data_IF_800386873823
#
_entry.id   IF_800386873823
#
_cell.length_a   1.000
_cell.length_b   1.000
_cell.length_c   1.000
_cell.angle_alpha   90.00
_cell.angle_beta   90.00
_cell.angle_gamma   90.00
#
_symmetry.space_group_name_H-M   'P 1'
#
loop_
_entity.id
_entity.type
_entity.pdbx_description
1 polymer ?
#
# COMPACT_ATOMS: atom_id res chain seq x y z
N UNK A 1 -14.07 -2.41 7.28
CA UNK A 1 -14.92 -1.86 6.53
C UNK A 1 -16.09 -2.93 5.88
N UNK A 2 -16.38 -4.14 6.13
CA UNK A 2 -17.23 -4.11 5.96
C UNK A 2 -18.41 -4.64 7.48
N UNK A 3 -17.99 -4.70 8.41
CA UNK A 3 -18.12 -5.06 9.67
C UNK A 3 -18.89 -3.70 9.85
N UNK A 4 -18.96 -2.47 9.21
CA UNK A 4 -18.99 -0.84 9.67
C UNK A 4 -20.04 -0.84 8.48
N UNK A 5 -20.37 -1.17 7.43
CA UNK A 5 -21.68 -0.63 6.44
C UNK A 5 -22.80 -0.76 7.54
N UNK A 6 -23.74 0.40 6.99
CA UNK A 6 -25.26 0.25 7.49
C UNK A 6 -25.15 0.57 9.25
N UNK A 7 -23.64 0.54 9.72
CA UNK A 7 -23.72 1.03 11.30
C UNK A 7 -22.70 2.52 11.62
N UNK A 8 -22.04 3.07 10.72
CA UNK A 8 -20.70 3.72 11.08
C UNK A 8 -21.46 4.42 9.51
N UNK A 9 -21.96 5.44 9.77
CA UNK A 9 -22.30 6.67 8.83
C UNK A 9 -21.09 6.70 7.72
N UNK A 10 -20.07 7.06 8.49
CA UNK A 10 -18.83 7.48 7.74
C UNK A 10 -18.32 6.48 6.56
N UNK A 11 -18.12 5.21 7.04
CA UNK A 11 -17.91 4.34 6.18
C UNK A 11 -18.91 3.21 5.37
N UNK A 12 -20.05 3.84 5.62
CA UNK A 12 -21.27 3.83 4.87
C UNK A 12 -21.43 4.59 3.96
N UNK A 13 -20.80 5.93 4.25
CA UNK A 13 -20.82 7.36 2.87
C UNK A 13 -19.85 7.14 2.14
N UNK A 14 -18.77 6.50 2.75
CA UNK A 14 -17.24 6.42 1.82
C UNK A 14 -17.54 4.95 1.20
N UNK A 15 -18.14 4.41 1.19
CA UNK A 15 -18.33 2.60 0.79
C UNK A 15 -19.86 2.75 -0.81
N UNK A 16 -20.52 4.19 -0.15
CA UNK A 16 -21.26 4.42 -1.49
C UNK A 16 -20.88 5.60 -2.23
N UNK A 17 -19.48 5.70 -2.18
CA UNK A 17 -18.95 7.24 -3.02
C UNK A 17 -18.16 6.30 -3.21
N UNK A 18 -16.96 5.74 -2.95
CA UNK A 18 -16.00 4.91 -4.08
C UNK A 18 -15.94 3.45 -4.21
N UNK A 19 -15.40 3.35 -5.12
CA UNK A 19 -14.73 1.79 -5.18
C UNK A 19 -13.39 1.67 -4.40
N UNK A 20 -13.34 0.68 -3.53
CA UNK A 20 -12.28 0.30 -3.21
C UNK A 20 -11.10 -0.97 -3.67
N UNK A 21 -10.26 -1.32 -4.71
CA UNK A 21 -9.74 -2.28 -4.89
C UNK A 21 -8.74 -2.66 -3.74
N UNK A 22 -8.35 -3.30 -3.34
CA UNK A 22 -7.46 -3.78 -2.19
C UNK A 22 -6.31 -5.07 -2.77
N UNK A 23 -5.07 -5.13 -3.18
CA UNK A 23 -4.68 -6.09 -3.24
C UNK A 23 -3.73 -6.54 -1.82
N UNK A 24 -4.34 -7.72 -1.01
CA UNK A 24 -3.43 -8.05 0.25
C UNK A 24 -2.11 -8.77 0.12
N UNK A 25 -1.88 -9.06 -0.66
CA UNK A 25 -0.28 -9.84 -1.12
C UNK A 25 -0.16 -9.42 -2.71
N UNK A 26 0.81 -8.23 -2.68
CA UNK A 26 1.24 -7.73 -4.43
C UNK A 26 2.24 -8.86 -4.98
N UNK A 27 3.09 -9.10 -3.92
CA UNK A 27 4.30 -10.17 -4.02
C UNK A 27 3.88 -11.34 -3.77
N UNK A 28 3.18 -12.34 -4.37
CA UNK A 28 2.89 -13.56 -3.46
C UNK A 28 3.85 -15.13 -3.40
N UNK A 29 5.03 -14.97 -4.33
CA UNK A 29 5.83 -15.76 -4.63
C UNK A 29 7.16 -15.29 -3.75
N UNK A 30 7.48 -14.31 -3.49
CA UNK A 30 8.26 -13.39 -2.36
C UNK A 30 7.62 -13.72 -0.91
N UNK A 31 6.30 -13.52 -0.92
CA UNK A 31 5.85 -13.74 0.72
C UNK A 31 6.21 -15.31 1.11
N UNK A 32 5.75 -15.90 -0.36
CA UNK A 32 5.25 -17.92 0.56
C UNK A 32 6.76 -17.70 0.28
N UNK A 33 7.95 -17.31 -0.25
CA UNK A 33 9.31 -17.86 -0.16
C UNK A 33 10.13 -16.73 1.72
N UNK A 34 9.44 -16.48 2.23
CA UNK A 34 9.55 -16.28 3.65
C UNK A 34 9.24 -17.04 4.66
N UNK A 35 8.21 -17.60 4.50
CA UNK A 35 7.86 -18.86 5.27
C UNK A 35 8.49 -19.79 5.35
N UNK A 36 9.40 -20.42 3.98
CA UNK A 36 9.75 -21.20 3.03
C UNK A 36 11.54 -21.63 3.65
N UNK A 37 11.77 -20.66 3.58
CA UNK A 37 13.46 -20.01 3.51
C UNK A 37 14.36 -19.19 4.07
N UNK A 38 13.78 -18.04 3.41
CA UNK A 38 14.26 -16.97 3.92
C UNK A 38 13.41 -15.75 4.10
N UNK A 39 13.14 -15.22 5.46
CA UNK A 39 12.19 -14.72 6.13
C UNK A 39 12.44 -13.26 5.83
N UNK A 40 13.37 -12.80 5.39
CA UNK A 40 14.00 -11.42 5.26
C UNK A 40 13.77 -11.28 3.59
N UNK A 41 13.38 -11.77 2.67
CA UNK A 41 13.48 -12.21 1.63
C UNK A 41 12.34 -10.97 0.98
N UNK A 42 12.92 -9.98 0.43
CA UNK A 42 11.74 -8.58 -0.14
C UNK A 42 11.47 -8.78 -1.64
N UNK A 43 12.27 -9.46 -2.97
CA UNK A 43 12.07 -9.16 -3.93
C UNK A 43 10.86 -10.24 -4.43
N UNK A 44 10.74 -10.65 -5.72
CA UNK A 44 9.94 -11.45 -6.09
C UNK A 44 11.14 -12.56 -6.54
N UNK A 45 10.39 -13.76 -7.17
CA UNK A 45 10.86 -14.74 -7.25
C UNK A 45 11.17 -14.83 -8.90
N UNK A 46 10.77 -14.19 -10.01
CA UNK A 46 11.49 -14.04 -11.50
C UNK A 46 13.20 -14.43 -11.67
N UNK A 47 13.20 -15.18 -12.90
CA UNK A 47 14.58 -15.89 -12.81
C UNK A 47 15.36 -14.42 -13.24
N UNK A 48 16.29 -14.83 -12.53
CA UNK A 48 17.13 -13.46 -12.25
C UNK A 48 18.83 -13.93 -13.53
N UNK A 49 20.09 -13.09 -14.07
CA UNK A 49 21.05 -13.40 -14.51
C UNK A 49 21.92 -13.77 -13.11
N UNK A 50 23.23 -15.00 -13.68
CA UNK A 50 24.11 -15.39 -12.47
C UNK A 50 23.69 -15.67 -11.55
N UNK A 51 22.70 -17.00 -11.27
CA UNK A 51 22.18 -17.18 -10.15
C UNK A 51 21.23 -16.40 -9.54
N UNK A 52 21.35 -14.83 -9.06
CA UNK A 52 20.43 -14.17 -8.22
C UNK A 52 18.85 -14.67 -8.76
N UNK A 53 18.27 -14.08 -8.07
CA UNK A 53 16.36 -14.24 -8.58
C UNK A 53 16.52 -12.97 -7.62
N UNK A 54 14.79 -12.57 -8.68
CA UNK A 54 14.11 -11.48 -8.32
C UNK A 54 14.58 -10.38 -8.39
N UNK A 55 13.37 -9.29 -8.58
CA UNK A 55 14.09 -7.38 -9.00
C UNK A 55 13.22 -7.34 -7.94
N UNK A 56 13.36 -5.95 -6.91
CA UNK A 56 12.61 -5.02 -6.33
C UNK A 56 11.53 -4.21 -6.49
N UNK A 57 9.94 -5.08 -6.69
CA UNK A 57 8.91 -4.43 -7.40
C UNK A 57 8.86 -3.03 -7.40
N UNK A 58 9.00 -2.58 -5.93
CA UNK A 58 9.04 -0.84 -5.92
C UNK A 58 10.07 -0.14 -6.72
N UNK A 59 10.92 -0.77 -7.17
CA UNK A 59 12.01 -0.06 -8.30
C UNK A 59 11.54 -0.23 -9.75
N UNK A 60 10.59 -1.38 -10.11
CA UNK A 60 10.46 -1.52 -11.25
C UNK A 60 8.96 -1.02 -12.11
N UNK A 61 8.68 -0.09 -11.39
CA UNK A 61 7.51 0.95 -12.02
C UNK A 61 8.07 2.02 -13.25
N UNK A 62 7.46 2.45 -14.20
CA UNK A 62 8.10 3.25 -15.64
C UNK A 62 8.38 4.74 -15.24
N UNK A 63 8.78 5.11 -14.02
CA UNK A 63 8.77 6.49 -13.32
C UNK A 63 10.14 6.65 -13.01
N UNK A 64 10.93 7.42 -13.85
CA UNK A 64 12.19 7.83 -13.79
C UNK A 64 13.21 5.80 -13.84
N UNK A 65 12.54 5.19 -14.65
CA UNK A 65 13.66 3.83 -14.03
C UNK A 65 14.71 3.61 -14.62
N UNK A 66 15.74 2.97 -13.80
CA UNK A 66 17.08 3.53 -13.33
C UNK A 66 18.00 4.50 -12.57
N UNK A 67 17.01 5.20 -12.33
CA UNK A 67 17.75 6.41 -11.71
C UNK A 67 17.72 6.33 -10.48
N UNK A 68 18.38 6.98 -9.79
CA UNK A 68 18.37 6.87 -7.70
C UNK A 68 16.83 7.21 -7.51
N UNK A 69 16.61 5.99 -6.31
CA UNK A 69 15.05 6.26 -5.51
C UNK A 69 14.33 5.99 -6.70
N UNK A 70 14.05 5.46 -8.10
CA UNK A 70 13.51 5.45 -8.76
C UNK A 70 13.05 4.57 -8.98
N UNK A 71 11.27 4.40 -10.12
CA UNK A 71 10.57 3.24 -10.45
C UNK A 71 9.54 3.02 -9.27
N UNK A 72 9.37 3.55 -8.05
CA UNK A 72 8.37 3.49 -6.84
C UNK A 72 7.15 3.75 -7.63
N UNK A 73 5.99 3.07 -7.27
CA UNK A 73 5.03 2.57 -7.38
C UNK A 73 3.55 3.80 -7.33
N UNK A 74 4.21 4.85 -5.96
CA UNK A 74 3.53 5.95 -5.26
C UNK A 74 3.89 6.73 -6.84
N UNK A 75 5.52 7.13 -7.27
CA UNK A 75 5.82 8.30 -8.16
C UNK A 75 5.45 7.69 -9.37
N UNK A 76 5.11 6.42 -9.80
CA UNK A 76 4.32 6.11 -11.36
C UNK A 76 2.95 6.49 -11.60
N UNK A 77 2.31 6.42 -10.01
CA UNK A 77 0.73 6.25 -10.04
C UNK A 77 0.59 8.01 -10.39
N UNK A 78 1.61 8.80 -9.53
CA UNK A 78 1.41 10.49 -9.54
C UNK A 78 1.96 10.59 -10.71
N UNK A 79 2.91 10.39 -11.33
CA UNK A 79 3.50 11.31 -12.98
C UNK A 79 3.41 10.55 -13.99
N UNK A 80 3.19 9.04 -13.77
CA UNK A 80 2.68 8.37 -15.13
C UNK A 80 1.29 8.69 -15.42
N UNK A 81 0.56 7.76 -14.40
CA UNK A 81 -0.68 7.47 -14.39
C UNK A 81 -1.55 8.99 -14.01
N UNK A 82 -1.36 10.23 -13.48
CA UNK A 82 -1.81 11.12 -13.48
C UNK A 82 -2.49 11.07 -12.59
N UNK A 83 -2.42 10.39 -11.54
CA UNK A 83 -3.51 10.11 -10.69
C UNK A 83 -2.92 10.99 -9.53
N UNK A 84 -3.96 12.23 -8.84
CA UNK A 84 -3.30 12.97 -8.24
C UNK A 84 -2.98 12.85 -6.63
N UNK A 85 -3.25 11.96 -6.39
CA UNK A 85 -3.35 11.60 -4.76
C UNK A 85 -2.55 10.10 -4.65
N UNK A 86 -1.53 10.28 -4.64
CA UNK A 86 -1.00 9.24 -4.48
C UNK A 86 0.25 9.34 -3.12
N UNK A 87 0.21 7.82 -2.45
CA UNK A 87 0.57 7.82 -1.28
C UNK A 87 1.38 6.63 -0.99
N UNK A 88 2.23 6.62 -0.36
CA UNK A 88 3.22 5.60 0.21
C UNK A 88 3.11 5.57 1.79
N UNK A 89 2.65 4.58 2.56
CA UNK A 89 2.76 4.83 4.64
C UNK A 89 3.38 3.61 4.67
N UNK A 90 4.86 3.79 5.44
CA UNK A 90 5.28 3.41 5.88
C UNK A 90 4.59 2.56 7.47
N UNK A 91 4.26 1.17 8.01
CA UNK A 91 3.99 1.14 9.40
C UNK A 91 4.84 1.17 10.29
N UNK A 92 4.48 0.83 11.66
CA UNK A 92 5.38 0.43 12.88
C UNK A 92 6.25 -0.54 12.57
N UNK A 93 7.60 -0.30 12.92
CA UNK A 93 8.19 0.51 14.07
C UNK A 93 9.32 1.49 13.40
N UNK A 94 9.75 1.82 14.38
CA UNK A 94 10.89 2.72 14.07
C UNK A 94 12.35 2.10 14.00
N UNK A 95 12.66 0.65 14.06
CA UNK A 95 13.37 0.05 13.86
C UNK A 95 13.90 -0.91 15.14
N UNK A 96 13.23 -0.83 15.93
CA UNK A 96 13.00 -1.51 17.33
C UNK A 96 13.15 -3.41 16.93
N UNK A 97 11.90 -3.68 16.32
CA UNK A 97 11.48 -4.77 15.59
C UNK A 97 11.73 -4.73 14.07
N UNK A 98 11.69 -3.88 13.33
CA UNK A 98 11.77 -3.82 11.96
C UNK A 98 10.53 -4.65 11.04
N UNK A 99 10.58 -5.25 10.72
CA UNK A 99 10.12 -6.43 9.73
C UNK A 99 9.86 -7.44 10.99
N UNK A 100 10.22 -7.93 12.08
CA UNK A 100 10.02 -8.58 12.82
C UNK A 100 9.00 -8.11 13.79
N UNK A 101 8.19 -7.50 13.22
CA UNK A 101 7.04 -6.73 14.90
C UNK A 101 6.27 -8.12 15.31
N UNK A 102 6.11 -7.88 16.04
CA UNK A 102 5.32 -8.54 17.53
C UNK A 102 4.06 -8.99 16.64
N UNK A 103 3.22 -10.25 17.12
CA UNK A 103 1.92 -10.24 16.53
C UNK A 103 0.99 -9.89 17.52
N UNK A 104 1.11 -8.99 18.83
CA UNK A 104 0.05 -8.21 19.43
C UNK A 104 0.18 -6.76 19.04
N UNK A 105 1.34 -6.63 17.89
CA UNK A 105 0.86 -5.14 17.61
C UNK A 105 0.36 -5.64 16.24
N UNK A 106 0.06 -6.25 15.20
CA UNK A 106 -1.17 -6.57 14.03
C UNK A 106 -2.23 -5.71 14.54
N UNK A 107 -3.33 -5.87 15.54
CA UNK A 107 -4.16 -4.94 15.51
C UNK A 107 -4.04 -3.79 16.01
N UNK A 108 -3.16 -3.27 16.81
CA UNK A 108 -3.21 -1.40 17.10
C UNK A 108 -2.91 -1.40 15.26
N UNK A 109 -1.80 -1.64 14.92
CA UNK A 109 -0.75 -0.88 13.98
C UNK A 109 -2.03 -0.95 12.79
N UNK A 110 -3.36 -2.07 12.42
CA UNK A 110 -4.31 -2.05 11.76
C UNK A 110 -5.17 -1.03 11.65
N UNK A 111 -5.66 -0.81 13.28
CA UNK A 111 -6.86 -0.03 13.90
C UNK A 111 -6.20 1.34 13.22
N UNK A 112 -4.62 1.92 13.80
CA UNK A 112 -3.94 3.43 13.56
C UNK A 112 -3.99 3.62 12.11
N UNK A 113 -3.58 2.43 11.24
CA UNK A 113 -3.83 2.85 9.57
C UNK A 113 -5.24 2.92 8.91
N UNK A 114 -5.93 1.92 9.90
CA UNK A 114 -7.09 2.30 9.24
C UNK A 114 -8.16 3.77 9.25
N UNK A 115 -7.65 4.32 10.17
CA UNK A 115 -8.45 5.80 11.09
C UNK A 115 -7.42 6.69 10.24
N UNK A 116 -5.97 6.75 9.67
CA UNK A 116 -5.04 7.29 8.55
C UNK A 116 -5.90 7.36 7.53
N UNK A 117 -6.21 6.30 6.97
CA UNK A 117 -6.88 5.86 5.69
C UNK A 117 -8.72 6.81 5.54
N UNK A 118 -9.20 6.62 6.54
CA UNK A 118 -10.69 7.15 6.63
C UNK A 118 -10.24 8.27 6.90
N UNK A 119 -9.22 9.27 7.24
CA UNK A 119 -9.67 10.61 7.68
C UNK A 119 -9.07 10.93 5.87
N UNK A 120 -8.18 10.30 5.28
CA UNK A 120 -7.75 10.82 3.66
C UNK A 120 -8.66 10.28 2.95
N UNK A 121 -9.67 9.36 2.71
CA UNK A 121 -10.89 9.41 1.90
C UNK A 121 -11.68 10.16 2.13
N UNK A 122 -11.98 10.58 3.42
CA UNK A 122 -12.89 12.32 3.83
C UNK A 122 -12.23 13.31 3.15
N UNK A 123 -10.73 13.39 2.98
CA UNK A 123 -9.99 14.55 2.64
C UNK A 123 -10.14 14.46 1.06
N UNK A 124 -10.35 13.16 0.34
CA UNK A 124 -10.56 13.60 -0.85
C UNK A 124 -11.91 14.00 -1.46
N UNK A 125 -12.94 13.04 -0.97
CA UNK A 125 -14.15 13.61 -1.19
C UNK A 125 -14.49 14.73 -0.86
N UNK A 126 -13.94 15.80 0.21
CA UNK A 126 -14.27 17.16 0.39
C UNK A 126 -14.03 17.99 -0.46
N UNK A 127 -12.72 17.55 -1.52
CA UNK A 127 -11.63 18.33 -1.88
C UNK A 127 -12.44 17.84 -3.89
N UNK A 128 -12.76 16.47 -3.52
CA UNK A 128 -13.17 16.12 -5.44
C UNK A 128 -15.00 16.70 -5.55
N UNK A 129 -15.58 15.95 -4.50
CA UNK A 129 -17.10 16.02 -4.53
C UNK A 129 -17.79 17.47 -4.66
N UNK A 130 -17.32 18.70 -3.83
CA UNK A 130 -17.90 19.78 -3.30
C UNK A 130 -17.41 20.32 -4.24
N UNK A 131 -16.95 20.11 -5.33
CA UNK A 131 -16.09 20.76 -6.88
C UNK A 131 -17.27 20.70 -7.42
N UNK A 132 -18.41 19.69 -7.65
CA UNK A 132 -19.36 19.42 -8.62
C UNK A 132 -20.91 20.49 -8.25
N UNK A 133 -20.87 21.06 -7.27
CA UNK A 133 -21.98 21.44 -6.09
C UNK A 133 -21.85 22.96 -6.93
N UNK A 134 -21.62 23.67 -8.14
CA UNK A 134 -21.19 24.95 -8.70
C UNK A 134 -21.57 24.83 -9.73
#
# INVERSE_FOLDING_TARGET
>A
MTTGYGSDSTITTLLQTFDFYIFPVVNPDGYAYTFTSDRLWRKNRSGGRRGCRGVDPNRNFAAAFGGSAAGSSSDWVYDGAKIKYSLAVELRDKGRYGFLLPNFLIVPTADEASEGFKAFAKFVARRELNKFIH
#
